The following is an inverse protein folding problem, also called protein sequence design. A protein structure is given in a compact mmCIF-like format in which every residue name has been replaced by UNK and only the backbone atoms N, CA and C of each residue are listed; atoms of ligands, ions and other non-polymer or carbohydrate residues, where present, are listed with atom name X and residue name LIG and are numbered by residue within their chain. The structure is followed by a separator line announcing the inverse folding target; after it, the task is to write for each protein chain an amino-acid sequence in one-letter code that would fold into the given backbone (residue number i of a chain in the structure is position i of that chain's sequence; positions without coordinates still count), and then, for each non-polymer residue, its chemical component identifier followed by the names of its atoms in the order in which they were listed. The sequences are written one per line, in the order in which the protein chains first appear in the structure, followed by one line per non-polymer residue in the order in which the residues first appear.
data_IF_238217892783
#
_entry.id   IF_238217892783
#
_cell.length_a   1.000
_cell.length_b   1.000
_cell.length_c   1.000
_cell.angle_alpha   90.00
_cell.angle_beta   90.00
_cell.angle_gamma   90.00
#
_symmetry.space_group_name_H-M   'P 1'
#
loop_
_entity.id
_entity.type
_entity.pdbx_description
1 polymer ?
#
# COMPACT_ATOMS: atom_id res chain seq x y z
N UNK A 1 14.39 -0.14 0.28
CA UNK A 1 13.63 -1.10 0.98
C UNK A 1 11.91 -1.05 -0.06
N UNK A 2 11.11 -2.46 -0.72
CA UNK A 2 9.98 -2.45 -1.00
C UNK A 2 9.07 -2.91 0.04
N UNK A 3 8.18 -2.17 0.49
CA UNK A 3 7.29 -2.76 1.17
C UNK A 3 6.08 -2.82 0.73
N UNK A 4 5.51 -4.01 -0.39
CA UNK A 4 4.29 -4.81 -0.92
C UNK A 4 2.57 -4.91 -0.24
N UNK A 5 2.24 -4.35 0.03
CA UNK A 5 1.06 -5.04 0.98
C UNK A 5 -0.18 -4.98 0.06
N UNK A 6 -0.48 -6.26 -0.46
CA UNK A 6 -1.62 -6.88 -0.53
C UNK A 6 -2.73 -7.43 0.39
N UNK A 7 -4.02 -7.94 -0.69
CA UNK A 7 -5.17 -8.41 0.49
C UNK A 7 -6.46 -8.04 -0.66
N UNK A 8 -7.40 -8.12 0.05
CA UNK A 8 -9.06 -8.13 -0.72
C UNK A 8 -9.20 -6.48 -0.45
N UNK A 9 -10.18 -6.75 -1.33
CA UNK A 9 -10.80 -4.98 -1.33
C UNK A 9 -11.73 -4.95 -0.25
N UNK A 10 -11.26 -3.82 0.45
CA UNK A 10 -12.18 -3.70 2.37
C UNK A 10 -11.54 -3.79 2.60
N UNK A 11 -10.15 -4.91 3.19
CA UNK A 11 -9.49 -5.34 4.06
C UNK A 11 -8.25 -4.66 4.61
N UNK A 12 -8.54 -2.97 4.68
CA UNK A 12 -7.86 -2.27 5.25
C UNK A 12 -6.79 -1.76 4.73
N UNK A 13 -5.93 -2.18 3.79
CA UNK A 13 -5.05 -2.49 2.85
C UNK A 13 -4.22 -1.33 3.13
N UNK A 14 -5.09 -0.06 2.54
CA UNK A 14 -5.02 1.23 2.24
C UNK A 14 -4.62 2.27 3.37
N UNK A 15 -5.38 1.80 4.81
CA UNK A 15 -4.75 2.17 6.28
C UNK A 15 -3.75 1.64 6.63
N UNK A 16 -3.77 0.43 6.32
CA UNK A 16 -2.02 -0.15 6.66
C UNK A 16 -0.60 0.70 6.19
N UNK A 17 -0.99 0.83 4.87
CA UNK A 17 -0.27 1.53 4.26
C UNK A 17 -0.04 3.11 4.76
N UNK A 18 -1.27 3.63 4.90
CA UNK A 18 -1.06 4.61 5.21
C UNK A 18 -0.62 4.85 6.79
N UNK A 19 -0.70 4.03 7.73
CA UNK A 19 -0.06 3.71 8.91
C UNK A 19 1.18 3.71 9.18
N UNK A 20 1.20 3.10 8.31
CA UNK A 20 3.13 2.60 7.88
C UNK A 20 3.49 4.29 7.62
N UNK A 21 3.15 4.85 6.29
CA UNK A 21 4.00 5.33 5.87
C UNK A 21 3.40 6.89 6.62
N UNK A 22 3.09 7.07 7.70
CA UNK A 22 2.82 8.56 8.48
C UNK A 22 4.06 8.12 9.54
N UNK A 23 4.40 7.28 10.01
CA UNK A 23 5.48 6.97 11.36
C UNK A 23 6.28 6.36 10.29
N UNK A 24 6.78 6.30 9.81
CA UNK A 24 8.16 5.49 8.88
C UNK A 24 8.31 6.75 7.93
N UNK A 25 9.41 7.44 8.29
CA UNK A 25 10.56 8.87 7.26
C UNK A 25 11.38 8.38 7.22
N UNK A 26 12.20 8.56 6.31
CA UNK A 26 11.16 9.16 4.89
C UNK A 26 10.38 7.94 4.08
N UNK A 27 9.49 7.89 3.40
CA UNK A 27 8.59 7.24 2.97
C UNK A 27 7.82 7.57 1.90
N UNK A 28 8.00 6.70 0.52
CA UNK A 28 6.34 6.96 -0.34
C UNK A 28 5.64 6.03 -0.37
N UNK A 29 4.73 6.50 -0.61
CA UNK A 29 3.39 5.62 -1.19
C UNK A 29 2.74 5.62 -2.35
N UNK A 30 3.17 4.57 -3.24
CA UNK A 30 2.71 3.93 -4.34
C UNK A 30 1.74 3.61 -4.35
N UNK A 31 0.27 3.97 -5.08
CA UNK A 31 -0.88 3.37 -5.13
C UNK A 31 -1.04 2.88 -6.44
N UNK A 32 -0.99 1.90 -7.43
CA UNK A 32 -0.96 1.64 -8.70
C UNK A 32 -2.02 1.64 -9.33
N UNK A 33 -3.31 1.59 -8.51
CA UNK A 33 -4.87 2.15 -9.01
C UNK A 33 -5.14 3.38 -9.23
N UNK A 34 -4.46 4.61 -9.23
CA UNK A 34 -4.58 5.88 -9.55
C UNK A 34 -3.58 6.05 -10.70
N UNK A 35 -2.92 4.96 -11.46
CA UNK A 35 -2.20 5.10 -12.35
C UNK A 35 -3.09 4.37 -13.26
N UNK A 36 -4.00 3.81 -13.25
CA UNK A 36 -4.97 2.68 -14.10
C UNK A 36 -6.12 3.97 -14.48
N UNK A 37 -6.19 4.79 -13.65
CA UNK A 37 -7.22 6.17 -14.35
C UNK A 37 -6.39 6.76 -14.77
N UNK A 38 -5.02 6.82 -15.62
CA UNK A 38 -4.69 7.33 -16.87
C UNK A 38 -5.02 6.29 -18.27
N UNK A 39 -5.95 5.23 -18.42
CA UNK A 39 -6.73 5.20 -19.15
C UNK A 39 -7.81 5.51 -19.72
N UNK A 40 -7.65 5.79 -20.92
CA UNK A 40 -8.92 6.74 -21.12
C UNK A 40 -10.09 5.72 -21.46
N UNK A 41 -11.10 6.42 -21.38
CA UNK A 41 -12.54 5.30 -20.64
C UNK A 41 -13.11 4.68 -22.27
N UNK A 42 -12.49 5.27 -22.93
CA UNK A 42 -12.70 4.70 -24.63
C UNK A 42 -12.46 3.19 -24.70
N UNK A 43 -11.26 3.05 -24.29
CA UNK A 43 -10.86 1.56 -23.89
C UNK A 43 -10.34 1.04 -23.14
N UNK A 44 -11.24 1.44 -21.70
CA UNK A 44 -11.46 1.53 -20.27
C UNK A 44 -11.69 -0.39 -20.14
N UNK A 45 -10.93 -1.21 -19.54
CA UNK A 45 -11.68 -2.36 -18.93
C UNK A 45 -12.20 -2.57 -18.01
N UNK A 46 -13.31 -3.22 -17.31
CA UNK A 46 -13.69 -3.41 -16.53
C UNK A 46 -12.75 -3.55 -15.34
N UNK A 47 -11.83 -4.36 -15.32
CA UNK A 47 -10.87 -4.38 -14.30
C UNK A 47 -9.01 -4.04 -15.39
N UNK A 48 -8.75 -2.59 -14.85
CA UNK A 48 -7.32 -2.68 -15.15
C UNK A 48 -6.11 -2.96 -14.79
N UNK A 49 -6.01 -4.16 -14.23
CA UNK A 49 -4.83 -4.81 -13.62
C UNK A 49 -5.08 -6.22 -14.86
N UNK A 50 -5.92 -6.01 -15.74
CA UNK A 50 -6.11 -6.96 -16.83
C UNK A 50 -4.56 -6.33 -17.86
N UNK A 51 -4.84 -5.00 -18.26
CA UNK A 51 -4.13 -4.49 -19.34
C UNK A 51 -2.46 -4.93 -19.01
N UNK A 52 -2.38 -5.58 -19.89
CA UNK A 52 -0.87 -5.39 -20.12
C UNK A 52 0.48 -4.62 -20.22
N UNK A 53 -0.13 -3.61 -20.89
CA UNK A 53 0.48 -1.97 -20.44
C UNK A 53 0.90 -1.34 -19.49
N UNK A 54 -0.41 -1.60 -18.38
CA UNK A 54 -0.51 -1.02 -17.02
C UNK A 54 0.78 -1.99 -15.89
N UNK A 55 0.48 -3.53 -16.71
CA UNK A 55 1.38 -3.88 -15.48
C UNK A 55 2.93 -3.81 -15.88
N UNK A 56 2.81 -3.91 -17.16
CA UNK A 56 4.98 -3.70 -17.97
C UNK A 56 5.10 -2.08 -17.11
N UNK A 57 4.30 -1.53 -17.20
CA UNK A 57 4.68 0.11 -16.34
C UNK A 57 4.69 0.32 -15.17
N UNK A 58 3.59 -0.27 -14.40
CA UNK A 58 4.46 -0.74 -13.18
C UNK A 58 5.92 -1.38 -12.74
N UNK A 59 5.75 -2.40 -13.56
CA UNK A 59 7.25 -3.51 -13.23
C UNK A 59 8.12 -2.51 -13.67
N UNK A 60 8.40 -1.90 -14.97
CA UNK A 60 9.63 -0.94 -15.56
C UNK A 60 9.86 0.39 -14.30
N UNK A 61 8.93 0.73 -13.32
CA UNK A 61 9.03 1.94 -12.77
C UNK A 61 9.61 0.82 -11.55
N UNK A 62 9.22 0.01 -10.85
CA UNK A 62 10.00 -0.52 -9.46
C UNK A 62 11.19 -1.14 -9.66
N UNK A 63 11.41 -1.48 -10.89
CA UNK A 63 12.68 -2.15 -11.32
C UNK A 63 13.85 -1.30 -11.57
N UNK A 64 12.44 0.04 -11.60
CA UNK A 64 14.24 1.53 -12.46
C UNK A 64 14.68 1.85 -11.01
N UNK A 65 14.04 1.18 -9.66
CA UNK A 65 14.58 1.89 -8.58
C UNK A 65 15.83 1.42 -8.04
N UNK A 66 16.71 1.91 -7.61
CA UNK A 66 18.17 1.72 -6.85
C UNK A 66 17.68 0.57 -5.70
N UNK A 67 16.78 0.49 -5.34
CA UNK A 67 16.53 -0.90 -4.61
C UNK A 67 16.63 -2.14 -4.97
N UNK A 68 17.03 -2.30 -6.41
CA UNK A 68 17.24 -3.79 -6.81
C UNK A 68 19.24 -3.71 -7.04
N UNK A 69 19.69 -3.63 -6.11
CA UNK A 69 20.78 -4.23 -6.37
C UNK A 69 21.13 -5.40 -5.58
N UNK A 70 21.33 -5.86 -5.82
CA UNK A 70 21.58 -7.58 -5.39
C UNK A 70 20.71 -8.34 -4.36
N UNK A 71 20.02 -8.97 -4.82
CA UNK A 71 19.42 -10.84 -4.34
C UNK A 71 18.70 -10.34 -3.31
N UNK A 72 17.37 -9.43 -3.28
CA UNK A 72 16.81 -9.21 -2.50
C UNK A 72 15.52 -10.18 -2.94
N UNK A 73 14.90 -10.65 -2.53
CA UNK A 73 13.92 -11.64 -2.97
C UNK A 73 12.76 -10.55 -2.99
N UNK A 74 11.95 -10.42 -4.02
CA UNK A 74 11.09 -9.70 -4.37
C UNK A 74 9.53 -9.33 -3.86
N UNK A 75 9.82 -10.64 -3.05
CA UNK A 75 8.40 -11.32 -1.83
C UNK A 75 9.65 -11.86 -0.85
N UNK A 76 10.01 -11.51 0.12
CA UNK A 76 10.35 -12.18 1.30
C UNK A 76 9.52 -12.95 2.22
N UNK A 77 8.64 -12.29 2.34
CA UNK A 77 8.00 -12.99 3.56
C UNK A 77 6.47 -12.57 3.59
N UNK A 78 5.69 -13.34 3.73
CA UNK A 78 4.30 -13.34 3.48
C UNK A 78 3.53 -12.74 5.11
N UNK A 79 3.00 -12.12 5.22
CA UNK A 79 2.31 -11.68 6.40
C UNK A 79 0.77 -11.91 6.45
N UNK A 80 0.28 -13.07 7.12
CA UNK A 80 -1.40 -12.91 7.07
C UNK A 80 -1.85 -11.91 8.29
N UNK A 81 -2.96 -11.00 7.95
CA UNK A 81 -3.38 -9.51 8.76
C UNK A 81 -4.47 -9.92 9.10
N UNK A 82 -5.17 -10.86 8.53
CA UNK A 82 -6.85 -10.73 8.93
C UNK A 82 -7.55 -10.75 10.36
N UNK A 83 -6.57 -11.00 10.98
CA UNK A 83 -7.71 -10.93 13.09
C UNK A 83 -6.42 -9.99 13.32
N UNK A 84 -5.64 -8.91 12.63
CA UNK A 84 -5.10 -8.08 13.28
C UNK A 84 -5.61 -6.46 12.91
N UNK A 85 -5.60 -5.76 13.82
CA UNK A 85 -5.84 -4.06 13.93
C UNK A 85 -4.64 -3.37 12.98
N UNK A 86 -5.33 -2.52 12.55
CA UNK A 86 -4.12 -1.58 11.28
C UNK A 86 -3.27 -1.26 12.01
N UNK A 87 -2.94 -1.37 13.04
CA UNK A 87 -1.50 -0.79 13.69
C UNK A 87 -0.57 -1.88 14.36
N UNK A 88 -1.74 -3.28 14.70
CA UNK A 88 -0.78 -3.96 14.72
C UNK A 88 -0.23 -4.95 13.76
N UNK A 89 -0.92 -4.50 12.98
CA UNK A 89 -0.43 -5.04 10.93
C UNK A 89 0.57 -4.11 10.64
N UNK A 90 0.66 -2.83 11.07
CA UNK A 90 1.42 -2.10 10.91
C UNK A 90 3.11 -2.46 11.53
N UNK A 91 3.18 -2.54 13.38
CA UNK A 91 3.80 -2.75 14.22
C UNK A 91 4.86 -4.34 13.73
N UNK A 92 3.95 -5.31 13.01
CA UNK A 92 4.16 -6.32 12.95
C UNK A 92 4.90 -6.41 11.29
N UNK A 93 4.46 -5.70 10.31
CA UNK A 93 5.48 -5.33 9.31
C UNK A 93 6.71 -4.89 9.31
N UNK A 94 6.91 -3.68 10.10
CA UNK A 94 7.86 -3.07 10.61
C UNK A 94 8.91 -3.97 11.29
N UNK A 95 8.59 -4.61 12.23
CA UNK A 95 9.44 -5.53 13.65
C UNK A 95 10.21 -6.31 12.26
N UNK A 96 9.36 -7.30 11.43
CA UNK A 96 9.91 -7.90 10.16
C UNK A 96 11.01 -7.97 9.23
N UNK A 97 10.54 -6.47 9.27
CA UNK A 97 10.94 -5.78 7.90
C UNK A 97 12.80 -4.73 8.74
N UNK A 98 12.43 -5.50 10.21
CA UNK A 98 13.86 -4.69 11.00
C UNK A 98 13.55 -3.10 10.82
N UNK A 99 12.34 -2.80 10.91
CA UNK A 99 12.23 -1.12 10.84
C UNK A 99 11.66 -0.83 12.19
N UNK A 100 12.10 0.30 12.91
CA UNK A 100 11.32 1.11 13.98
C UNK A 100 10.34 2.44 12.91
N UNK A 101 8.96 2.22 13.57
CA UNK A 101 8.35 3.08 13.91
C UNK A 101 8.03 4.12 14.52
N UNK A 102 8.14 5.57 14.50
CA UNK A 102 7.34 6.70 15.27
C UNK A 102 6.47 6.25 15.82
N UNK A 103 6.43 6.44 17.26
CA UNK A 103 5.41 6.28 18.27
C UNK A 103 3.73 7.31 17.43
N UNK A 104 3.24 6.32 18.00
CA UNK A 104 1.54 7.14 17.91
C UNK A 104 1.11 7.83 18.72
N UNK A 105 1.45 9.16 18.69
CA UNK A 105 0.75 9.53 19.45
C UNK A 105 -0.28 10.33 19.45
N UNK A 106 -1.57 9.76 18.59
CA UNK A 106 -3.24 9.80 18.76
C UNK A 106 -4.38 9.66 19.58
N UNK A 107 -5.07 10.63 19.72
CA UNK A 107 -5.72 10.00 20.55
C UNK A 107 -7.02 8.99 19.73
N UNK A 108 -8.13 8.20 20.11
CA UNK A 108 -8.77 7.32 19.43
C UNK A 108 -9.80 7.60 18.75
N UNK A 109 -10.36 9.13 18.47
CA UNK A 109 -10.75 9.54 17.97
C UNK A 109 -10.40 10.19 16.92
N UNK A 110 -9.36 10.45 16.75
CA UNK A 110 -8.15 10.82 15.87
C UNK A 110 -7.68 9.16 15.00
N UNK A 111 -7.71 8.64 15.66
CA UNK A 111 -7.42 7.41 14.57
C UNK A 111 -8.64 6.72 13.64
N UNK A 112 -9.78 7.15 14.46
CA UNK A 112 -11.49 6.94 13.93
C UNK A 112 -11.32 7.72 12.37
N UNK A 113 -11.27 9.10 12.82
CA UNK A 113 -11.29 9.73 11.64
C UNK A 113 -10.21 9.46 10.43
N UNK A 114 -9.28 9.57 10.64
CA UNK A 114 -8.40 9.08 9.63
C UNK A 114 -8.04 7.74 9.07
N UNK A 115 -8.86 6.71 9.79
CA UNK A 115 -10.09 5.38 9.15
C UNK A 115 -10.91 5.41 7.97
N UNK A 116 -11.94 6.83 8.69
CA UNK A 116 -13.02 7.27 8.06
C UNK A 116 -12.16 7.87 6.27
N UNK A 117 -11.96 8.89 6.84
CA UNK A 117 -10.78 9.44 5.81
C UNK A 117 -10.90 8.89 4.87
N UNK A 118 -9.99 7.83 4.57
CA UNK A 118 -8.80 6.96 3.83
C UNK A 118 -9.94 6.47 3.48
N UNK A 119 -10.96 5.87 3.80
CA UNK A 119 -11.82 4.89 3.26
C UNK A 119 -12.53 5.86 2.21
N UNK A 120 -12.86 7.09 2.36
CA UNK A 120 -13.86 7.97 1.64
C UNK A 120 -13.26 8.61 0.39
N UNK A 121 -11.49 8.45 0.69
CA UNK A 121 -10.88 9.14 -0.41
C UNK A 121 -10.94 8.35 -1.29
N UNK A 122 -11.32 6.53 -0.94
CA UNK A 122 -10.84 5.70 -1.71
C UNK A 122 -11.81 5.04 -2.53
N UNK A 123 -13.41 5.27 -1.84
CA UNK A 123 -14.63 5.10 -2.48
C UNK A 123 -14.56 5.98 -3.68
N UNK A 124 -14.21 5.08 -4.71
CA UNK A 124 -15.08 5.51 -6.22
C UNK A 124 -16.92 5.61 -6.13
N UNK A 125 -17.04 6.81 -5.67
CA UNK A 125 -18.61 7.37 -6.53
C UNK A 125 -18.82 6.59 -7.49
N UNK A 126 -19.05 5.50 -8.16
CA UNK A 126 -19.54 5.40 -9.93
C UNK A 126 -21.18 6.11 -10.04
#
# INVERSE_FOLDING_TARGET
MIIWINGAFGFGITQTAFELHRRLKPSYMYNPEKKGSMIPPEIAEEDFQSYSLWRAFNYSLLASLPIHTAGSPIFAEHLQTDNMSIQDAAETIAARASLTLAPDTRGNLRRFTDRLIVKLNHIRIK
#
